data_IF_178285455605
#
_entry.id   IF_178285455605
#
_cell.length_a   1.000
_cell.length_b   1.000
_cell.length_c   1.000
_cell.angle_alpha   90.00
_cell.angle_beta   90.00
_cell.angle_gamma   90.00
#
_symmetry.space_group_name_H-M   'P 1'
#
loop_
_entity.id
_entity.type
_entity.pdbx_description
1 polymer ?
#
# COMPACT_ATOMS: atom_id res chain seq x y z
N UNK A 1 -47.21 25.66 -1.59
CA UNK A 1 -47.76 25.50 -0.03
C UNK A 1 -47.03 26.28 0.88
N UNK A 2 -47.89 27.67 0.76
CA UNK A 2 -47.04 29.25 1.31
C UNK A 2 -47.98 29.46 2.30
N UNK A 3 -47.45 29.40 3.73
CA UNK A 3 -48.22 30.15 4.99
C UNK A 3 -46.33 31.07 5.36
N UNK A 4 -46.58 32.48 5.49
CA UNK A 4 -47.19 33.38 5.72
C UNK A 4 -46.75 34.17 6.82
N UNK A 5 -46.46 35.60 7.68
CA UNK A 5 -45.69 36.00 8.21
C UNK A 5 -46.81 35.87 9.82
N UNK A 6 -45.59 36.83 10.63
CA UNK A 6 -46.05 38.30 11.33
C UNK A 6 -45.30 37.52 12.62
N UNK A 7 -44.33 38.63 13.16
CA UNK A 7 -44.35 39.56 13.81
C UNK A 7 -45.08 40.16 15.07
N UNK A 8 -44.55 40.08 16.34
CA UNK A 8 -45.10 40.60 17.68
C UNK A 8 -43.39 41.30 17.90
N UNK A 9 -43.83 42.67 18.76
CA UNK A 9 -43.00 43.11 19.64
C UNK A 9 -43.24 43.47 21.09
N UNK A 10 -42.00 43.06 21.67
CA UNK A 10 -42.90 43.41 23.42
C UNK A 10 -41.88 44.63 24.09
N UNK A 11 -42.16 45.98 23.85
CA UNK A 11 -41.53 46.40 25.36
C UNK A 11 -41.99 46.68 26.46
N UNK A 12 -41.39 46.67 27.26
CA UNK A 12 -41.60 47.43 28.50
C UNK A 12 -40.57 48.54 29.11
N UNK A 13 -40.62 49.03 30.04
CA UNK A 13 -39.72 50.16 30.30
C UNK A 13 -40.03 50.16 31.99
N UNK A 14 -38.74 50.83 32.66
CA UNK A 14 -38.58 51.10 34.37
C UNK A 14 -37.50 51.87 34.77
N UNK A 15 -37.62 53.37 34.75
CA UNK A 15 -37.39 54.38 35.66
C UNK A 15 -37.03 54.17 36.60
N UNK A 16 -35.49 54.75 37.35
CA UNK A 16 -35.71 55.91 38.35
C UNK A 16 -34.30 56.77 38.62
N UNK A 17 -34.58 57.94 38.84
CA UNK A 17 -33.07 58.86 38.93
C UNK A 17 -33.18 59.01 40.50
N UNK A 18 -31.71 59.38 40.90
CA UNK A 18 -31.67 60.01 41.66
C UNK A 18 -30.37 61.03 41.68
N UNK A 19 -30.18 62.33 42.06
CA UNK A 19 -29.76 63.34 41.93
C UNK A 19 -29.02 63.81 43.70
N UNK A 20 -28.02 63.60 43.69
CA UNK A 20 -26.88 64.49 44.42
C UNK A 20 -27.12 64.62 45.84
N UNK A 21 -25.94 65.64 46.73
CA UNK A 21 -25.45 66.94 46.63
C UNK A 21 -23.79 66.90 46.64
N UNK A 22 -22.94 67.82 46.20
CA UNK A 22 -21.66 68.52 46.43
C UNK A 22 -22.09 68.84 48.34
N UNK A 23 -20.49 68.61 48.48
CA UNK A 23 -20.17 69.16 49.77
C UNK A 23 -18.59 69.78 49.42
N UNK A 24 -18.37 70.40 49.68
CA UNK A 24 -16.85 71.22 49.65
C UNK A 24 -16.03 71.36 51.05
N UNK A 25 -15.10 71.11 51.84
CA UNK A 25 -14.55 71.83 52.55
C UNK A 25 -13.32 70.78 53.17
N UNK A 26 -12.31 71.74 53.89
CA UNK A 26 -10.88 71.59 53.99
C UNK A 26 -10.24 69.95 54.63
N UNK A 27 -8.63 70.11 54.46
CA UNK A 27 -7.76 70.21 54.87
C UNK A 27 -7.48 68.97 56.16
N UNK A 28 -7.03 68.41 56.41
CA UNK A 28 -5.73 67.36 57.30
C UNK A 28 -4.93 67.14 56.69
N UNK A 29 -3.47 66.98 57.31
CA UNK A 29 -2.63 66.69 56.83
C UNK A 29 -2.11 65.39 57.88
N UNK A 30 -2.01 64.26 57.19
CA UNK A 30 -1.47 63.20 58.20
C UNK A 30 -0.29 62.55 56.98
N UNK A 31 1.03 62.47 57.42
CA UNK A 31 1.90 61.74 56.62
C UNK A 31 2.50 60.28 57.34
N UNK A 32 1.91 59.88 56.10
CA UNK A 32 1.70 58.33 56.30
C UNK A 32 2.55 57.95 55.53
N UNK A 33 3.84 56.75 56.14
CA UNK A 33 4.92 56.35 55.88
C UNK A 33 4.79 55.24 54.45
N UNK A 34 4.88 55.81 53.29
CA UNK A 34 4.61 55.20 51.99
C UNK A 34 6.02 53.87 52.12
N UNK A 35 5.82 53.00 52.70
CA UNK A 35 6.83 51.65 52.50
C UNK A 35 6.28 51.49 50.74
N UNK A 36 7.29 52.20 49.58
CA UNK A 36 6.89 51.58 48.64
C UNK A 36 7.53 50.06 48.49
N UNK A 37 6.28 49.69 48.23
CA UNK A 37 6.26 48.08 47.48
C UNK A 37 7.27 47.81 46.20
N UNK A 38 8.67 47.45 47.14
CA UNK A 38 10.08 46.87 45.84
C UNK A 38 9.12 45.90 45.31
N UNK A 39 8.71 46.48 43.94
CA UNK A 39 8.08 45.35 43.24
C UNK A 39 8.85 44.53 42.14
N UNK A 40 8.82 43.09 43.43
CA UNK A 40 9.99 42.20 42.87
C UNK A 40 9.88 41.91 41.36
N UNK A 41 11.21 41.26 40.53
CA UNK A 41 11.10 41.32 39.17
C UNK A 41 10.64 40.46 38.80
N UNK A 42 9.54 40.63 37.75
CA UNK A 42 8.66 39.88 37.30
C UNK A 42 10.02 38.73 36.63
N UNK A 43 10.35 37.51 37.16
CA UNK A 43 10.67 36.25 36.73
C UNK A 43 9.71 35.91 35.32
N UNK A 44 10.40 36.43 34.29
CA UNK A 44 9.74 36.15 33.14
C UNK A 44 9.95 34.44 32.91
N UNK A 45 8.91 33.69 33.65
CA UNK A 45 8.98 32.16 33.22
C UNK A 45 8.50 32.39 32.04
N UNK A 46 9.74 31.89 30.95
CA UNK A 46 9.59 32.20 29.62
C UNK A 46 8.80 30.76 29.45
N UNK A 47 7.78 30.65 28.59
CA UNK A 47 6.84 29.86 29.01
C UNK A 47 7.48 28.99 27.27
N UNK A 48 7.98 27.87 27.43
CA UNK A 48 7.98 26.57 26.97
C UNK A 48 7.39 26.49 25.43
N UNK A 49 7.20 27.47 24.57
CA UNK A 49 6.77 26.72 23.05
C UNK A 49 7.29 26.25 22.08
N UNK A 50 8.20 25.83 22.18
CA UNK A 50 8.92 24.44 21.56
C UNK A 50 8.52 23.46 21.17
N UNK A 51 7.89 22.65 22.32
CA UNK A 51 7.58 21.62 22.20
C UNK A 51 5.87 21.26 21.09
N UNK A 52 5.61 22.56 21.10
CA UNK A 52 4.18 22.40 20.24
C UNK A 52 4.58 22.98 18.32
N UNK A 53 5.45 23.50 18.89
CA UNK A 53 6.40 24.10 17.63
C UNK A 53 7.11 22.97 16.77
N UNK A 54 7.71 22.34 17.71
CA UNK A 54 8.02 21.22 17.02
C UNK A 54 7.12 19.68 16.77
N UNK A 55 6.39 19.93 17.47
CA UNK A 55 5.05 18.94 17.01
C UNK A 55 4.44 19.62 15.86
N UNK A 56 4.39 20.65 15.56
CA UNK A 56 3.75 21.50 14.29
C UNK A 56 4.73 20.81 12.84
N UNK A 57 6.01 21.22 13.28
CA UNK A 57 6.84 21.11 12.62
C UNK A 57 7.51 19.25 12.00
N UNK A 58 7.30 18.60 13.29
CA UNK A 58 7.41 16.82 12.69
C UNK A 58 6.17 16.99 12.12
N UNK A 59 4.62 17.38 12.76
CA UNK A 59 2.89 17.10 12.06
C UNK A 59 3.18 17.59 10.31
N UNK A 60 3.71 18.63 10.03
CA UNK A 60 4.09 18.76 8.55
C UNK A 60 5.30 18.11 7.52
N UNK A 61 6.21 17.56 8.53
CA UNK A 61 7.34 16.32 7.56
C UNK A 61 6.45 15.36 7.36
N UNK A 62 5.18 14.74 8.75
CA UNK A 62 4.64 13.85 8.37
C UNK A 62 3.54 13.97 7.22
N UNK A 63 2.87 15.25 7.44
CA UNK A 63 1.99 14.95 5.97
C UNK A 63 2.91 15.29 4.50
N UNK A 64 3.73 16.31 4.67
CA UNK A 64 4.29 16.16 3.20
C UNK A 64 5.18 15.08 2.87
N UNK A 65 5.73 13.63 3.76
CA UNK A 65 7.13 13.34 2.78
C UNK A 65 6.21 12.04 2.39
N UNK A 66 4.77 11.66 2.33
CA UNK A 66 4.47 10.46 1.75
C UNK A 66 3.98 11.44 0.37
N UNK A 67 3.24 12.65 0.36
CA UNK A 67 3.09 13.73 -0.68
C UNK A 67 4.32 13.57 -1.68
N UNK A 68 5.22 13.87 -1.37
CA UNK A 68 6.42 14.62 -1.98
C UNK A 68 7.09 13.01 -2.56
N UNK A 69 7.31 12.58 -1.49
CA UNK A 69 7.68 11.03 -1.89
C UNK A 69 7.13 10.09 -2.72
N UNK A 70 5.35 10.25 -3.12
CA UNK A 70 4.68 10.06 -4.06
C UNK A 70 4.16 8.48 -3.79
N UNK A 71 4.16 8.24 -2.67
CA UNK A 71 3.76 6.94 -1.88
C UNK A 71 2.15 6.58 -2.24
N UNK A 72 1.35 7.19 -2.12
CA UNK A 72 0.09 6.89 -2.00
C UNK A 72 -0.53 6.63 -3.53
N UNK A 73 0.14 6.56 -4.85
CA UNK A 73 -0.02 5.48 -6.09
C UNK A 73 0.94 4.66 -6.03
N UNK A 74 1.93 4.62 -6.04
CA UNK A 74 2.23 3.21 -6.15
C UNK A 74 1.74 2.13 -4.72
N UNK A 75 1.39 2.42 -3.18
CA UNK A 75 0.82 1.72 -2.77
C UNK A 75 -0.52 1.36 -3.12
N UNK A 76 -1.63 2.02 -3.45
CA UNK A 76 -2.61 1.42 -4.17
C UNK A 76 -2.15 0.37 -5.49
N UNK A 77 -1.14 0.40 -5.94
CA UNK A 77 -0.71 -0.08 -7.19
C UNK A 77 -0.45 -1.31 -6.44
N UNK A 78 0.77 -1.64 -5.69
CA UNK A 78 1.17 -2.74 -4.88
C UNK A 78 0.01 -3.42 -4.17
N UNK A 79 -1.08 -3.14 -3.52
CA UNK A 79 -2.44 -3.68 -3.02
C UNK A 79 -3.39 -4.39 -4.21
N UNK A 80 -3.76 -3.44 -5.38
CA UNK A 80 -4.42 -4.06 -6.84
C UNK A 80 -2.83 -5.48 -7.17
N UNK A 81 -1.75 -5.10 -7.37
CA UNK A 81 -0.91 -6.16 -8.14
C UNK A 81 -1.31 -7.46 -7.16
N UNK A 82 -0.95 -7.16 -5.89
CA UNK A 82 -1.36 -8.36 -4.79
C UNK A 82 -2.60 -8.98 -5.17
N UNK A 83 -3.47 -7.72 -4.86
CA UNK A 83 -5.00 -8.73 -5.16
C UNK A 83 -5.67 -9.36 -6.11
N UNK A 84 -4.76 -9.05 -7.33
CA UNK A 84 -5.17 -9.40 -8.36
C UNK A 84 -4.14 -10.92 -8.76
N UNK A 85 -3.11 -11.22 -8.16
CA UNK A 85 -2.74 -12.13 -8.61
C UNK A 85 -2.69 -13.24 -7.57
N UNK A 86 -3.56 -12.49 -6.42
CA UNK A 86 -4.00 -13.66 -5.03
C UNK A 86 -3.97 -15.27 -5.58
N UNK A 87 -5.33 -15.45 -6.83
CA UNK A 87 -5.29 -16.73 -7.13
C UNK A 87 -4.58 -17.39 -7.83
N UNK A 88 -3.79 -16.83 -8.06
CA UNK A 88 -2.81 -17.03 -9.33
C UNK A 88 -1.04 -17.86 -8.33
N UNK A 89 -1.06 -17.17 -7.70
CA UNK A 89 0.30 -17.57 -6.30
C UNK A 89 -0.29 -18.64 -5.64
N UNK A 90 -0.95 -19.08 -5.69
CA UNK A 90 -1.60 -20.93 -4.89
C UNK A 90 -0.97 -21.47 -5.52
N UNK A 91 -0.39 -22.77 -4.42
CA UNK A 91 -0.06 -23.91 -5.21
C UNK A 91 -0.82 -24.86 -5.93
N UNK A 92 -1.79 -24.94 -5.52
CA UNK A 92 -2.55 -25.57 -6.29
C UNK A 92 -3.08 -24.87 -7.75
N UNK A 93 -3.42 -23.81 -7.97
CA UNK A 93 -3.48 -23.17 -9.04
C UNK A 93 -2.16 -23.39 -10.19
N UNK A 94 -0.55 -23.37 -9.26
CA UNK A 94 0.77 -23.49 -9.91
C UNK A 94 0.54 -25.08 -10.47
N UNK A 95 0.46 -25.93 -9.19
CA UNK A 95 0.04 -27.27 -9.61
C UNK A 95 -0.48 -27.46 -10.85
N UNK A 96 -1.85 -26.92 -11.05
CA UNK A 96 -2.56 -26.99 -12.06
C UNK A 96 -1.99 -26.89 -13.54
N UNK A 97 -1.23 -25.14 -13.96
CA UNK A 97 -0.34 -24.92 -14.65
C UNK A 97 0.44 -26.26 -15.13
N UNK A 98 1.47 -26.96 -13.90
CA UNK A 98 2.17 -27.77 -14.60
C UNK A 98 1.76 -28.90 -15.13
N UNK A 99 0.30 -29.21 -14.75
CA UNK A 99 -0.33 -30.77 -14.92
C UNK A 99 -0.85 -30.11 -16.19
N UNK A 100 -0.93 -29.27 -16.88
CA UNK A 100 -1.87 -28.54 -17.75
C UNK A 100 -0.52 -28.73 -19.24
N UNK A 101 0.48 -28.07 -18.67
CA UNK A 101 1.79 -27.98 -19.33
C UNK A 101 2.02 -30.02 -20.10
N UNK A 102 2.29 -30.46 -19.00
CA UNK A 102 2.45 -31.97 -19.12
C UNK A 102 1.52 -32.66 -19.79
N UNK A 103 0.10 -32.36 -20.21
CA UNK A 103 -0.78 -32.40 -20.75
C UNK A 103 -0.64 -32.33 -22.45
N UNK A 104 -0.04 -31.30 -22.34
CA UNK A 104 0.29 -30.98 -23.83
C UNK A 104 1.09 -30.96 -24.35
N UNK A 105 2.72 -31.87 -23.02
CA UNK A 105 3.73 -32.14 -23.84
C UNK A 105 3.23 -33.85 -24.04
N UNK A 106 2.32 -34.33 -23.47
CA UNK A 106 1.46 -36.31 -23.60
C UNK A 106 1.21 -35.60 -25.10
N UNK A 107 0.33 -34.47 -25.28
CA UNK A 107 -0.18 -34.56 -26.72
C UNK A 107 0.84 -34.49 -27.98
N UNK A 108 1.71 -33.86 -27.66
CA UNK A 108 2.53 -33.35 -28.85
C UNK A 108 3.29 -35.09 -28.92
N UNK A 109 3.78 -35.61 -27.80
CA UNK A 109 4.42 -37.30 -27.93
C UNK A 109 3.28 -37.99 -28.59
N UNK A 110 2.35 -38.13 -28.25
CA UNK A 110 1.13 -39.17 -29.38
C UNK A 110 0.80 -38.55 -30.76
N UNK A 111 1.10 -37.03 -30.91
CA UNK A 111 1.29 -36.24 -32.35
C UNK A 111 2.55 -37.29 -33.16
N UNK A 112 4.08 -37.21 -32.37
CA UNK A 112 5.19 -37.69 -32.77
C UNK A 112 5.20 -39.24 -33.28
N UNK A 113 4.13 -40.06 -32.15
CA UNK A 113 4.04 -41.10 -32.22
C UNK A 113 3.62 -41.73 -33.35
N UNK A 114 2.23 -40.90 -33.42
CA UNK A 114 1.61 -41.46 -34.47
C UNK A 114 2.03 -41.18 -35.90
N UNK A 115 2.62 -40.03 -36.05
CA UNK A 115 3.41 -39.57 -37.52
C UNK A 115 4.50 -40.55 -37.95
N UNK A 116 4.79 -41.28 -36.43
CA UNK A 116 6.32 -42.32 -37.35
C UNK A 116 5.49 -43.69 -37.65
N UNK A 117 4.13 -44.02 -37.03
CA UNK A 117 3.62 -45.02 -37.45
C UNK A 117 2.30 -45.00 -38.38
N UNK A 118 1.80 -43.77 -38.86
CA UNK A 118 1.00 -43.60 -39.50
C UNK A 118 1.79 -42.89 -41.18
N UNK A 119 1.28 -42.62 -42.36
CA UNK A 119 2.17 -42.29 -43.85
C UNK A 119 1.11 -41.21 -43.61
N UNK A 120 0.64 -40.40 -43.10
CA UNK A 120 -0.49 -39.22 -42.83
C UNK A 120 0.69 -37.92 -43.50
N UNK A 121 0.27 -37.36 -44.62
CA UNK A 121 1.24 -36.39 -44.84
C UNK A 121 1.35 -34.95 -43.70
N UNK A 122 2.30 -34.44 -43.73
CA UNK A 122 2.53 -33.47 -42.53
C UNK A 122 2.46 -32.08 -43.31
N UNK A 123 1.99 -31.80 -44.67
CA UNK A 123 1.77 -30.96 -45.76
C UNK A 123 0.32 -30.38 -45.40
N UNK A 124 -0.83 -31.41 -44.63
CA UNK A 124 -2.37 -30.93 -44.55
C UNK A 124 -2.00 -30.10 -43.25
N UNK A 125 -1.04 -30.41 -42.11
CA UNK A 125 -1.66 -30.02 -40.60
C UNK A 125 -0.50 -29.18 -39.93
N UNK A 126 -0.09 -28.08 -40.80
CA UNK A 126 0.84 -27.10 -40.62
C UNK A 126 0.86 -26.79 -39.22
N UNK A 127 -0.18 -26.18 -38.88
CA UNK A 127 -0.70 -25.60 -36.97
C UNK A 127 -0.09 -26.52 -36.13
N UNK A 128 -0.44 -28.42 -36.24
CA UNK A 128 -0.14 -29.09 -35.87
C UNK A 128 1.17 -29.00 -35.30
N UNK A 129 1.83 -28.96 -36.65
CA UNK A 129 3.34 -29.61 -36.67
C UNK A 129 4.20 -28.07 -36.20
N UNK A 130 3.95 -26.90 -36.20
CA UNK A 130 4.43 -25.73 -35.67
C UNK A 130 3.96 -26.10 -34.36
N UNK A 131 3.29 -26.60 -33.81
CA UNK A 131 2.86 -26.81 -32.08
C UNK A 131 4.11 -27.78 -31.72
N UNK A 132 4.22 -29.03 -32.53
CA UNK A 132 5.12 -30.21 -32.16
C UNK A 132 6.50 -29.99 -32.36
N UNK A 133 7.27 -28.44 -32.78
CA UNK A 133 7.96 -28.49 -33.28
C UNK A 133 8.28 -27.17 -32.51
N UNK A 134 7.50 -26.20 -31.59
CA UNK A 134 7.34 -24.63 -31.13
C UNK A 134 7.89 -25.43 -29.73
N UNK A 135 6.27 -26.14 -29.29
CA UNK A 135 6.14 -26.88 -27.63
C UNK A 135 7.16 -26.68 -26.70
N UNK A 136 8.31 -27.26 -27.00
CA UNK A 136 9.60 -27.55 -26.01
C UNK A 136 9.83 -26.00 -25.53
N UNK A 137 9.89 -25.15 -26.36
CA UNK A 137 10.13 -23.95 -26.21
C UNK A 137 9.37 -23.24 -25.06
N UNK A 138 8.10 -23.49 -25.95
CA UNK A 138 6.91 -22.62 -24.80
C UNK A 138 7.20 -23.30 -23.77
N UNK A 139 6.83 -24.81 -23.48
CA UNK A 139 6.70 -25.34 -22.32
C UNK A 139 8.32 -25.14 -20.96
N UNK A 140 9.39 -25.18 -22.00
CA UNK A 140 10.45 -24.63 -21.04
C UNK A 140 10.17 -22.98 -20.63
N UNK A 141 9.80 -22.00 -21.18
CA UNK A 141 9.74 -20.66 -21.04
C UNK A 141 8.41 -20.67 -20.09
N UNK A 142 7.44 -21.02 -20.31
CA UNK A 142 6.19 -21.69 -19.42
C UNK A 142 6.23 -22.00 -18.01
N UNK A 143 7.06 -23.39 -17.68
CA UNK A 143 7.62 -23.67 -16.72
C UNK A 143 8.50 -22.89 -15.96
N UNK A 144 9.67 -22.30 -16.73
CA UNK A 144 10.37 -21.27 -16.09
C UNK A 144 9.60 -20.14 -15.29
N UNK A 145 8.52 -19.19 -16.32
CA UNK A 145 7.55 -18.31 -15.59
C UNK A 145 6.89 -19.16 -13.98
N UNK A 146 6.36 -19.88 -13.79
CA UNK A 146 5.78 -20.78 -13.05
C UNK A 146 6.53 -21.15 -12.25
N UNK A 147 7.94 -21.26 -12.23
CA UNK A 147 8.92 -22.04 -11.11
C UNK A 147 9.12 -20.16 -10.27
N UNK A 148 9.22 -20.10 -11.30
CA UNK A 148 9.27 -17.91 -10.70
C UNK A 148 8.50 -17.39 -10.19
N UNK A 149 7.34 -17.61 -10.08
CA UNK A 149 5.95 -17.31 -9.47
C UNK A 149 6.13 -17.91 -8.38
N UNK A 150 6.41 -19.53 -8.75
CA UNK A 150 6.20 -20.56 -7.12
C UNK A 150 7.61 -19.85 -5.75
N UNK A 151 8.68 -19.68 -6.58
CA UNK A 151 9.69 -19.30 -5.82
C UNK A 151 9.59 -17.99 -5.10
N UNK A 152 8.67 -16.98 -6.07
CA UNK A 152 8.36 -16.13 -5.20
C UNK A 152 7.26 -15.58 -4.10
N UNK A 153 6.41 -17.01 -4.15
CA UNK A 153 5.19 -17.26 -3.53
C UNK A 153 5.58 -16.78 -1.76
N UNK A 154 6.52 -17.43 -1.30
CA UNK A 154 6.32 -16.69 0.39
C UNK A 154 6.47 -15.08 0.26
N UNK A 155 7.57 -14.68 -0.65
CA UNK A 155 7.68 -12.94 -0.91
C UNK A 155 6.13 -12.20 -1.01
N UNK A 156 5.41 -13.04 -1.74
CA UNK A 156 4.16 -12.47 -1.78
C UNK A 156 2.85 -12.49 -0.69
N UNK A 157 2.73 -13.75 -0.18
CA UNK A 157 2.61 -13.99 1.45
C UNK A 157 2.45 -13.11 2.29
N UNK A 158 3.88 -12.95 2.60
CA UNK A 158 4.47 -11.57 3.50
C UNK A 158 3.30 -10.56 3.40
N UNK A 159 3.83 -9.88 1.59
CA UNK A 159 3.19 -8.63 1.86
C UNK A 159 1.36 -8.45 1.56
N UNK A 160 0.90 -9.77 1.41
CA UNK A 160 -0.17 -10.04 1.33
C UNK A 160 -0.88 -9.81 2.75
N UNK A 161 -0.14 -10.43 4.35
CA UNK A 161 -0.12 -10.45 5.09
C UNK A 161 -0.42 -8.50 5.70
N UNK A 162 0.33 -8.08 4.92
CA UNK A 162 0.15 -6.32 5.43
C UNK A 162 -1.47 -6.22 5.12
N UNK A 163 -2.24 -5.62 6.18
CA UNK A 163 -3.34 -5.61 6.44
C UNK A 163 -4.16 -4.51 5.19
N UNK A 164 -3.42 -3.30 4.92
CA UNK A 164 -3.84 -2.28 3.62
C UNK A 164 -2.14 -1.84 3.36
N UNK A 165 -1.73 -2.23 2.06
CA UNK A 165 -0.69 -1.55 1.56
C UNK A 165 -1.19 -0.41 1.07
N UNK A 166 -2.45 0.19 0.51
CA UNK A 166 -2.77 1.01 -0.16
C UNK A 166 -2.78 2.16 1.77
N UNK A 167 -3.48 1.92 2.10
CA UNK A 167 -3.34 2.66 3.57
C UNK A 167 -2.34 3.23 4.57
N UNK A 168 -0.83 2.41 4.09
CA UNK A 168 0.30 2.61 4.25
C UNK A 168 0.24 4.25 4.89
N UNK A 169 0.59 4.54 3.47
CA UNK A 169 1.03 6.12 3.43
C UNK A 169 0.24 7.08 4.05
N UNK A 170 -1.45 6.51 4.55
CA UNK A 170 -2.14 7.68 5.53
C UNK A 170 -1.93 7.60 6.95
N UNK A 171 -1.35 7.05 7.00
CA UNK A 171 -0.87 6.64 8.75
C UNK A 171 -0.16 7.72 9.18
N UNK A 172 0.87 8.18 8.75
CA UNK A 172 1.72 9.22 8.62
C UNK A 172 0.90 10.68 8.85
N UNK A 173 0.21 10.26 7.48
CA UNK A 173 -0.89 12.12 7.09
C UNK A 173 -1.66 11.96 8.50
N UNK A 174 -2.57 11.06 8.65
CA UNK A 174 -2.99 11.01 9.79
C UNK A 174 -2.74 11.47 11.07
N UNK A 175 -1.73 11.01 11.76
CA UNK A 175 -0.71 11.53 12.92
C UNK A 175 -0.30 12.99 12.66
N UNK A 176 -0.12 13.39 11.49
CA UNK A 176 0.88 14.41 11.26
C UNK A 176 -0.15 15.99 11.19
N UNK A 177 -0.89 15.47 10.50
CA UNK A 177 -2.79 16.82 11.08
C UNK A 177 -2.97 16.77 12.59
N UNK A 178 -2.71 15.42 13.21
CA UNK A 178 -2.93 15.81 14.74
C UNK A 178 -2.05 15.96 16.02
N UNK A 179 -0.69 16.27 14.96
CA UNK A 179 0.44 16.78 15.83
C UNK A 179 0.62 18.51 15.73
N UNK A 180 0.04 18.76 14.24
CA UNK A 180 -0.29 20.15 14.07
C UNK A 180 -1.46 20.24 15.07
N UNK A 181 -2.75 19.76 14.76
CA UNK A 181 -3.60 20.23 15.21
C UNK A 181 -3.79 20.28 16.85
N UNK A 182 -2.78 19.78 17.38
CA UNK A 182 -2.39 19.87 18.85
C UNK A 182 -0.95 20.31 19.44
N UNK A 183 -0.27 20.91 18.79
CA UNK A 183 0.81 21.66 18.95
C UNK A 183 -0.11 23.22 18.55
N UNK A 184 -0.88 23.86 17.65
CA UNK A 184 -1.68 24.96 17.44
C UNK A 184 -2.52 24.94 18.34
N UNK A 185 -3.16 24.17 19.39
CA UNK A 185 -4.04 24.16 20.36
C UNK A 185 -3.16 24.30 21.70
N UNK A 186 -1.65 23.86 22.09
CA UNK A 186 -1.34 24.03 22.60
C UNK A 186 -0.32 25.33 22.89
N UNK A 187 -0.09 25.89 21.52
CA UNK A 187 0.21 27.19 21.45
C UNK A 187 -1.21 28.39 21.99
N UNK A 188 -2.08 28.25 21.77
CA UNK A 188 -3.26 28.84 22.31
C UNK A 188 -3.83 29.01 23.47
N UNK A 189 -3.73 27.50 23.62
CA UNK A 189 -4.05 27.53 25.65
C UNK A 189 -2.75 27.88 26.39
N UNK A 190 -2.44 29.37 26.40
CA UNK A 190 -1.56 29.99 27.84
C UNK A 190 -2.17 29.81 29.06
N UNK A 191 -2.33 28.16 29.45
CA UNK A 191 -3.08 28.73 30.84
C UNK A 191 -2.48 27.50 31.24
N UNK A 192 -1.96 27.39 32.51
CA UNK A 192 -1.00 25.88 32.52
C UNK A 192 -1.95 24.60 33.27
N UNK A 193 -3.27 24.45 33.40
CA UNK A 193 -3.96 23.45 33.40
C UNK A 193 -4.02 22.67 32.06
N UNK A 194 -3.90 23.65 31.38
CA UNK A 194 -4.51 22.97 29.82
C UNK A 194 -3.43 22.48 28.68
N UNK A 195 -2.12 22.51 29.21
CA UNK A 195 -0.78 22.43 28.89
C UNK A 195 -0.66 20.78 29.22
N UNK A 196 -1.11 20.32 29.97
CA UNK A 196 -0.50 18.81 30.38
C UNK A 196 -1.57 17.77 29.80
N UNK A 197 -2.75 17.94 29.37
CA UNK A 197 -3.43 17.46 28.83
C UNK A 197 -3.41 17.42 27.27
N UNK A 198 -2.73 18.66 26.60
CA UNK A 198 -2.13 18.34 25.40
C UNK A 198 -1.22 17.68 24.99
N UNK A 199 0.02 17.91 26.16
CA UNK A 199 1.17 16.68 25.92
C UNK A 199 0.23 15.82 25.99
N UNK A 200 0.12 14.92 27.11
CA UNK A 200 -0.87 13.25 27.03
C UNK A 200 -1.28 13.27 25.58
N UNK A 201 -1.82 14.17 24.77
CA UNK A 201 -2.85 13.64 23.85
C UNK A 201 -1.37 13.40 22.72
N UNK A 202 -0.55 14.27 22.71
CA UNK A 202 0.51 13.72 22.18
C UNK A 202 1.56 12.65 21.90
N UNK A 203 1.39 12.20 23.81
CA UNK A 203 1.99 11.08 23.97
C UNK A 203 1.09 9.86 23.69
N UNK A 204 0.01 10.19 23.55
CA UNK A 204 -1.13 8.89 23.30
C UNK A 204 -0.84 8.64 21.24
N UNK A 205 -1.37 9.67 20.70
CA UNK A 205 -0.64 9.92 19.02
C UNK A 205 0.68 9.16 18.59
N UNK A 206 1.45 9.40 19.64
CA UNK A 206 2.96 9.08 19.32
C UNK A 206 3.44 7.58 19.83
N UNK A 207 2.37 7.43 20.38
CA UNK A 207 2.73 5.65 21.16
C UNK A 207 2.13 4.80 19.45
N UNK A 208 0.30 5.23 19.44
CA UNK A 208 -0.35 4.64 18.24
C UNK A 208 0.67 5.15 17.17
N UNK A 209 1.39 6.12 16.75
CA UNK A 209 1.65 6.00 15.31
C UNK A 209 3.18 5.18 15.44
N UNK A 210 4.10 4.67 16.95
CA UNK A 210 5.15 4.15 16.76
C UNK A 210 4.83 2.72 16.88
N UNK A 211 3.72 2.48 17.00
CA UNK A 211 2.99 1.33 17.31
C UNK A 211 2.62 0.75 15.69
N UNK A 212 2.16 1.50 15.11
CA UNK A 212 1.36 1.07 14.06
C UNK A 212 2.18 -0.12 12.88
N UNK A 213 3.27 0.12 12.96
CA UNK A 213 4.10 -0.87 12.11
C UNK A 213 4.24 -2.25 12.33
N UNK A 214 3.82 -2.59 13.60
CA UNK A 214 3.54 -3.66 14.27
C UNK A 214 1.86 -4.52 13.96
N UNK A 215 1.18 -3.21 14.34
CA UNK A 215 -0.07 -3.54 14.14
C UNK A 215 -0.93 -3.70 12.79
N UNK A 216 -0.21 -3.05 11.64
CA UNK A 216 -0.19 -3.74 10.46
C UNK A 216 0.44 -4.65 10.17
N UNK A 217 1.55 -5.08 10.71
CA UNK A 217 2.60 -6.19 9.56
C UNK A 217 3.39 -5.20 8.97
N UNK A 218 3.74 -4.21 8.71
CA UNK A 218 4.61 -3.94 8.55
C UNK A 218 6.03 -4.30 8.64
N UNK A 219 6.62 -4.35 9.56
CA UNK A 219 8.06 -4.82 10.08
C UNK A 219 8.04 -6.28 10.32
N UNK A 220 7.36 -7.16 10.38
CA UNK A 220 7.68 -8.16 9.41
C UNK A 220 7.74 -8.55 8.19
N UNK A 221 6.98 -8.26 7.44
CA UNK A 221 6.49 -8.24 6.04
C UNK A 221 7.22 -7.19 4.87
N UNK A 222 7.65 -6.21 5.14
CA UNK A 222 8.01 -4.88 4.29
C UNK A 222 9.08 -5.10 3.44
N UNK A 223 9.87 -6.32 4.20
CA UNK A 223 11.35 -6.81 3.43
C UNK A 223 11.03 -7.23 2.26
N UNK A 224 10.48 -7.92 2.10
CA UNK A 224 9.70 -8.87 0.47
C UNK A 224 9.30 -8.26 -0.22
N UNK A 225 9.15 -7.31 -0.45
CA UNK A 225 8.85 -6.22 -1.71
C UNK A 225 9.70 -6.12 -2.86
N UNK A 226 11.12 -5.57 -2.31
CA UNK A 226 12.19 -5.94 -3.28
C UNK A 226 12.42 -7.24 -3.68
N UNK A 227 12.70 -8.85 -3.06
CA UNK A 227 13.20 -9.50 -3.71
C UNK A 227 11.93 -10.41 -4.44
N UNK A 228 10.39 -9.85 -4.30
CA UNK A 228 8.98 -9.87 -4.86
C UNK A 228 9.32 -9.46 -6.51
N UNK A 229 10.11 -7.90 -6.55
CA UNK A 229 9.98 -7.39 -7.11
C UNK A 229 10.78 -7.63 -7.82
N UNK A 230 12.28 -8.11 -7.77
CA UNK A 230 13.35 -8.62 -8.49
C UNK A 230 13.09 -10.19 -9.35
N UNK A 231 11.83 -11.20 -8.34
CA UNK A 231 11.63 -12.75 -9.22
C UNK A 231 10.40 -11.92 -10.00
N UNK A 232 9.80 -10.99 -10.30
CA UNK A 232 8.56 -11.04 -10.60
C UNK A 232 9.13 -10.32 -11.91
N UNK A 233 10.03 -8.93 -11.81
CA UNK A 233 10.38 -8.66 -12.99
C UNK A 233 10.92 -8.74 -14.35
N UNK A 234 10.81 -9.81 -14.56
CA UNK A 234 11.48 -10.60 -16.11
C UNK A 234 10.06 -11.32 -16.63
N UNK A 235 9.08 -11.24 -16.06
CA UNK A 235 7.86 -12.05 -15.98
C UNK A 235 6.47 -10.61 -16.37
N UNK A 236 6.71 -9.70 -15.57
CA UNK A 236 6.19 -8.66 -15.75
C UNK A 236 6.38 -7.41 -16.63
N UNK A 237 6.42 -7.85 -17.61
CA UNK A 237 6.75 -6.90 -18.55
C UNK A 237 5.81 -6.92 -20.07
N UNK A 238 5.91 -6.00 -20.86
CA UNK A 238 4.45 -6.02 -22.21
C UNK A 238 4.99 -6.97 -22.81
N UNK A 239 6.59 -7.49 -23.34
CA UNK A 239 7.11 -8.05 -24.45
C UNK A 239 6.89 -9.77 -23.90
N UNK A 240 6.67 -10.19 -22.23
CA UNK A 240 6.36 -11.69 -22.04
C UNK A 240 4.81 -11.39 -22.02
N UNK A 241 4.26 -10.39 -21.69
CA UNK A 241 2.69 -10.64 -22.24
C UNK A 241 1.88 -10.90 -23.55
N UNK A 242 2.93 -10.42 -24.43
CA UNK A 242 3.14 -10.51 -25.90
C UNK A 242 3.83 -12.26 -26.28
N UNK A 243 4.79 -12.37 -25.97
CA UNK A 243 5.16 -13.96 -25.91
C UNK A 243 4.41 -14.90 -25.16
N UNK A 244 3.83 -14.52 -24.65
CA UNK A 244 2.88 -16.30 -24.00
C UNK A 244 1.74 -15.76 -24.67
N UNK A 245 0.87 -15.06 -25.23
CA UNK A 245 -0.03 -14.78 -26.28
C UNK A 245 -0.05 -15.62 -27.46
N UNK A 246 1.52 -15.00 -27.96
CA UNK A 246 2.02 -16.08 -29.04
C UNK A 246 1.62 -17.32 -29.06
N UNK A 247 2.63 -18.04 -27.54
CA UNK A 247 1.82 -19.41 -27.43
C UNK A 247 0.49 -19.64 -27.58
N UNK A 248 -0.31 -19.19 -26.82
CA UNK A 248 -2.04 -19.35 -27.46
C UNK A 248 -2.30 -19.43 -28.26
N UNK A 249 -2.04 -18.51 -29.37
CA UNK A 249 -1.95 -18.80 -30.71
C UNK A 249 -1.93 -19.96 -31.38
N UNK A 250 -0.05 -20.29 -31.23
CA UNK A 250 0.09 -21.66 -31.95
C UNK A 250 -0.69 -23.12 -31.26
N UNK A 251 -1.00 -22.91 -29.91
CA UNK A 251 -1.53 -23.71 -29.10
C UNK A 251 -3.29 -24.03 -29.50
N UNK A 252 -3.85 -22.88 -30.10
CA UNK A 252 -4.94 -22.90 -30.72
C UNK A 252 -5.25 -23.64 -31.96
N UNK A 253 -4.24 -22.92 -32.46
CA UNK A 253 -4.26 -23.29 -33.76
C UNK A 253 -4.06 -24.84 -34.08
N UNK A 254 -3.37 -26.01 -33.17
CA UNK A 254 -2.93 -27.29 -33.13
C UNK A 254 -4.11 -28.16 -32.45
N UNK A 255 -5.10 -27.41 -31.50
CA UNK A 255 -6.25 -27.78 -31.23
C UNK A 255 -6.98 -27.99 -32.41
N UNK A 256 -7.33 -26.65 -33.46
CA UNK A 256 -8.14 -26.24 -34.35
C UNK A 256 -7.99 -27.46 -35.68
N UNK A 257 -6.63 -28.28 -35.30
CA UNK A 257 -6.27 -28.84 -36.69
C UNK A 257 -6.50 -30.50 -36.11
N UNK A 258 -6.14 -30.59 -34.79
CA UNK A 258 -6.10 -31.88 -33.68
C UNK A 258 -7.81 -31.72 -34.19
N UNK A 259 -8.93 -31.51 -33.79
CA UNK A 259 -10.73 -31.74 -34.16
C UNK A 259 -10.72 -31.53 -35.30
N UNK A 260 -10.49 -30.37 -36.01
CA UNK A 260 -11.11 -30.70 -37.28
C UNK A 260 -10.87 -32.10 -38.28
N UNK A 261 -9.09 -32.16 -38.35
CA UNK A 261 -8.81 -33.09 -39.62
C UNK A 261 -7.68 -34.48 -39.25
N UNK A 262 -6.94 -33.71 -37.84
CA UNK A 262 -5.88 -34.82 -37.82
C UNK A 262 -6.80 -36.23 -36.89
N UNK A 263 -7.17 -35.82 -35.95
CA UNK A 263 -8.10 -36.86 -35.55
C UNK A 263 -9.30 -37.89 -36.59
N UNK A 264 -9.73 -37.54 -37.00
CA UNK A 264 -10.49 -37.86 -38.52
C UNK A 264 -9.68 -39.47 -39.07
N UNK A 265 -8.53 -38.53 -39.22
CA UNK A 265 -7.50 -39.05 -39.97
C UNK A 265 -6.99 -40.31 -40.10
N UNK A 266 -6.31 -39.93 -38.29
CA UNK A 266 -5.46 -41.21 -37.34
C UNK A 266 -6.42 -42.34 -37.54
N UNK A 267 -7.70 -41.70 -37.46
CA UNK A 267 -8.83 -42.74 -36.68
C UNK A 267 -9.17 -43.89 -37.65
N UNK A 268 -9.09 -42.82 -39.01
CA UNK A 268 -9.40 -43.79 -40.65
C UNK A 268 -8.44 -45.06 -40.58
N UNK A 269 -6.49 -44.27 -40.59
CA UNK A 269 -5.95 -45.25 -40.44
C UNK A 269 -5.81 -46.73 -39.22
N UNK A 270 -5.66 -47.60 -39.73
CA UNK A 270 -5.61 -49.07 -39.01
C UNK A 270 -4.43 -49.07 -38.07
N UNK A 271 -3.26 -48.25 -38.57
CA UNK A 271 -1.72 -48.63 -37.67
C UNK A 271 -1.45 -47.74 -36.91
N UNK A 272 -2.12 -46.46 -35.94
CA UNK A 272 -1.86 -45.65 -35.41
C UNK A 272 -2.23 -46.45 -33.53
N UNK A 273 -1.45 -46.96 -32.82
CA UNK A 273 -1.01 -46.81 -31.66
C UNK A 273 -2.48 -46.67 -30.73
N UNK A 274 -3.01 -47.29 -29.89
CA UNK A 274 -4.45 -46.48 -29.68
C UNK A 274 -4.33 -46.06 -28.43
N UNK A 275 -2.80 -45.87 -27.42
CA UNK A 275 -2.58 -45.54 -26.63
C UNK A 275 -1.78 -43.52 -27.14
N UNK A 276 -1.29 -43.73 -28.04
CA UNK A 276 -1.17 -42.28 -28.92
C UNK A 276 -2.73 -41.47 -29.15
N UNK A 277 -3.43 -42.31 -29.76
CA UNK A 277 -4.64 -41.50 -30.65
C UNK A 277 -5.02 -41.40 -28.85
N UNK A 278 -4.98 -42.06 -27.82
CA UNK A 278 -6.10 -41.56 -26.36
C UNK A 278 -5.54 -40.05 -25.83
N UNK A 279 -3.92 -40.37 -26.50
CA UNK A 279 -3.49 -38.84 -25.79
C UNK A 279 -3.76 -37.51 -26.22
N UNK A 280 -3.88 -37.83 -27.55
CA UNK A 280 -4.15 -36.40 -28.63
C UNK A 280 -5.84 -36.00 -28.04
N UNK A 281 -6.41 -37.61 -28.29
CA UNK A 281 -8.12 -36.93 -27.78
C UNK A 281 -8.57 -36.86 -26.45
N UNK A 282 -7.67 -36.68 -25.92
CA UNK A 282 -7.82 -36.33 -24.16
C UNK A 282 -7.92 -34.61 -24.34
N UNK A 283 -7.22 -33.77 -25.17
CA UNK A 283 -6.99 -32.38 -25.19
C UNK A 283 -8.37 -31.96 -24.99
N UNK A 284 -8.98 -32.22 -25.82
CA UNK A 284 -10.60 -31.54 -26.20
C UNK A 284 -11.41 -31.62 -24.80
N UNK A 285 -11.24 -31.95 -24.05
CA UNK A 285 -12.08 -32.43 -22.76
C UNK A 285 -11.11 -31.28 -21.80
N UNK A 286 -10.00 -31.10 -22.12
CA UNK A 286 -9.22 -30.16 -20.82
C UNK A 286 -8.88 -28.98 -21.45
N UNK A 287 -9.09 -28.70 -22.77
CA UNK A 287 -8.64 -27.48 -23.52
C UNK A 287 -8.96 -26.42 -23.06
N UNK A 288 -10.63 -26.15 -22.89
CA UNK A 288 -11.62 -25.24 -22.42
C UNK A 288 -11.26 -24.68 -21.42
N UNK A 289 -11.14 -25.43 -20.00
CA UNK A 289 -10.22 -24.79 -18.67
C UNK A 289 -9.18 -24.39 -18.82
N UNK A 290 -8.36 -25.46 -19.35
CA UNK A 290 -6.82 -24.70 -19.50
C UNK A 290 -7.03 -23.71 -20.25
N UNK A 291 -7.24 -23.32 -21.25
CA UNK A 291 -7.32 -22.14 -22.08
C UNK A 291 -7.79 -20.80 -21.48
N UNK A 292 -8.82 -21.24 -20.97
CA UNK A 292 -9.55 -19.85 -19.70
C UNK A 292 -8.76 -19.62 -18.37
N UNK A 293 -8.00 -21.10 -17.78
CA UNK A 293 -7.21 -20.74 -16.72
C UNK A 293 -5.67 -19.31 -16.99
N UNK A 294 -5.35 -20.10 -18.57
CA UNK A 294 -3.85 -18.90 -19.17
C UNK A 294 -4.26 -17.33 -19.98
N UNK A 295 -5.67 -17.39 -20.42
CA UNK A 295 -6.28 -16.23 -20.40
C UNK A 295 -6.67 -15.32 -19.13
N UNK A 296 -6.77 -16.15 -18.42
CA UNK A 296 -6.86 -15.19 -16.85
C UNK A 296 -5.89 -14.94 -16.20
N UNK A 297 -4.60 -15.66 -16.06
CA UNK A 297 -3.32 -14.96 -16.00
C UNK A 297 -2.61 -14.11 -16.98
N UNK A 298 -2.68 -14.17 -17.89
CA UNK A 298 -2.38 -13.02 -19.20
C UNK A 298 -2.83 -12.01 -18.99
N UNK A 299 -4.51 -11.94 -18.41
CA UNK A 299 -5.29 -10.67 -18.41
C UNK A 299 -4.55 -9.99 -17.51
N UNK A 300 -4.49 -10.84 -16.06
CA UNK A 300 -3.52 -10.21 -14.81
C UNK A 300 -2.74 -9.66 -15.05
N UNK A 301 -1.45 -10.48 -15.82
CA UNK A 301 -0.21 -9.95 -15.74
C UNK A 301 0.18 -8.65 -17.13
N UNK A 302 -1.17 -8.31 -17.86
CA UNK A 302 -1.38 -7.19 -18.90
C UNK A 302 -2.18 -6.25 -18.04
N UNK A 303 -2.66 -6.37 -16.96
CA UNK A 303 -3.57 -5.31 -16.18
C UNK A 303 -2.94 -4.78 -15.20
N UNK A 304 -1.51 -5.64 -14.78
CA UNK A 304 -0.89 -5.16 -13.68
C UNK A 304 0.96 -4.70 -14.46
N UNK A 305 0.87 -4.51 -15.18
CA UNK A 305 2.33 -4.28 -15.91
C UNK A 305 2.45 -2.84 -15.15
N UNK A 306 1.64 -1.83 -15.72
CA UNK A 306 1.56 -0.94 -14.95
C UNK A 306 1.41 -0.39 -13.43
N UNK A 307 0.68 -1.29 -12.86
CA UNK A 307 0.93 -1.21 -11.46
C UNK A 307 2.55 -1.46 -10.56
N UNK A 308 3.27 -2.77 -11.47
CA UNK A 308 4.25 -3.31 -11.31
C UNK A 308 5.43 -2.41 -11.70
N UNK A 309 5.62 -1.55 -12.32
CA UNK A 309 6.11 -0.55 -12.84
C UNK A 309 6.27 0.46 -11.94
N UNK A 310 5.44 0.91 -11.36
CA UNK A 310 5.01 2.17 -10.46
C UNK A 310 5.85 1.61 -9.07
N UNK A 311 5.60 0.59 -8.54
CA UNK A 311 6.21 -0.17 -7.90
C UNK A 311 7.25 -0.06 -7.30
N UNK A 312 7.46 -0.89 -8.63
CA UNK A 312 9.35 -0.63 -8.95
C UNK A 312 10.20 0.58 -9.27
N UNK A 313 9.03 1.74 -9.72
CA UNK A 313 10.11 3.30 -10.04
C UNK A 313 9.89 3.78 -8.34
N UNK A 314 8.92 3.74 -7.22
CA UNK A 314 9.06 3.94 -6.65
C UNK A 314 10.27 3.24 -5.74
N UNK A 315 10.72 1.86 -5.73
CA UNK A 315 11.97 0.93 -5.20
C UNK A 315 13.30 1.77 -6.06
N UNK A 316 12.90 1.88 -7.50
CA UNK A 316 14.48 2.23 -7.64
C UNK A 316 14.62 3.91 -7.04
N UNK A 317 13.57 4.94 -7.25
CA UNK A 317 13.72 6.22 -6.28
C UNK A 317 14.52 6.10 -4.58
N UNK A 318 13.68 5.31 -4.24
CA UNK A 318 14.21 5.15 -2.94
C UNK A 318 15.48 4.29 -2.34
N UNK A 319 15.87 3.19 -3.31
CA UNK A 319 16.81 3.02 -3.24
C UNK A 319 18.38 4.12 -3.50
N UNK A 320 18.18 4.55 -3.87
CA UNK A 320 19.30 5.57 -3.85
C UNK A 320 19.60 6.50 -2.85
N UNK A 321 18.76 5.93 -1.45
CA UNK A 321 18.49 6.87 -0.09
C UNK A 321 19.60 5.68 0.81
N UNK A 322 19.61 4.39 0.24
CA UNK A 322 20.00 3.46 0.65
C UNK A 322 18.93 2.17 1.70
N UNK A 323 17.78 2.58 0.92
CA UNK A 323 17.55 1.60 1.80
C UNK A 323 15.50 0.98 0.80
N UNK A 324 15.31 0.28 0.37
CA UNK A 324 13.90 0.28 -0.26
C UNK A 324 12.56 0.43 0.37
N UNK A 325 11.90 1.02 -0.66
CA UNK A 325 10.63 1.89 -0.17
C UNK A 325 9.97 1.29 0.97
N UNK A 326 9.65 0.15 0.87
CA UNK A 326 8.64 -0.14 1.93
C UNK A 326 9.28 -1.02 3.34
N UNK A 327 11.05 -1.22 3.07
CA UNK A 327 12.11 -1.39 4.27
C UNK A 327 11.88 -0.50 5.47
N UNK A 328 11.85 0.80 4.83
CA UNK A 328 12.18 2.08 5.52
C UNK A 328 10.78 2.14 6.31
N UNK A 329 10.31 2.08 5.80
CA UNK A 329 9.26 3.03 6.75
C UNK A 329 8.44 2.26 7.86
N UNK A 330 8.25 1.18 8.24
CA UNK A 330 8.10 1.07 9.17
C UNK A 330 9.02 1.73 10.52
N UNK A 331 10.30 1.80 10.13
CA UNK A 331 11.41 2.01 11.34
C UNK A 331 11.45 4.05 11.36
N UNK A 332 10.77 4.68 10.05
CA UNK A 332 10.77 5.94 9.90
C UNK A 332 9.43 6.30 11.22
N UNK A 333 8.26 5.63 10.75
CA UNK A 333 6.78 5.54 11.42
C UNK A 333 7.23 5.32 13.20
N UNK A 334 8.46 4.27 13.91
CA UNK A 334 8.91 4.12 14.92
C UNK A 334 9.45 5.49 15.19
N UNK A 335 10.62 6.10 14.84
CA UNK A 335 11.14 6.59 14.96
C UNK A 335 10.22 8.36 15.05
N UNK A 336 9.34 8.42 13.81
CA UNK A 336 8.51 9.78 14.31
C UNK A 336 7.31 9.39 16.00
N UNK A 337 7.55 8.21 15.93
CA UNK A 337 6.67 8.25 17.22
C UNK A 337 7.54 8.41 18.51
N UNK A 338 8.76 8.27 18.60
CA UNK A 338 9.58 8.04 19.75
C UNK A 338 9.80 9.88 19.76
N UNK A 339 10.14 10.39 18.21
CA UNK A 339 10.04 11.92 18.62
C UNK A 339 9.08 12.52 19.19
N UNK A 340 7.84 12.43 18.70
CA UNK A 340 6.63 12.64 19.11
C UNK A 340 6.20 12.25 20.65
N UNK A 341 6.83 11.19 21.02
CA UNK A 341 6.88 11.13 22.97
C UNK A 341 7.54 12.02 23.46
N UNK A 342 8.85 12.32 22.76
CA UNK A 342 9.86 13.15 23.45
C UNK A 342 9.27 15.07 23.54
N UNK A 343 8.22 15.15 22.60
CA UNK A 343 7.68 16.30 22.27
C UNK A 343 6.89 16.65 23.46
N UNK A 344 5.78 15.51 23.82
CA UNK A 344 5.05 15.18 24.80
C UNK A 344 5.14 15.25 25.97
N UNK A 345 6.16 14.80 26.21
CA UNK A 345 6.92 14.46 27.49
C UNK A 345 7.65 16.11 28.21
N UNK A 346 8.26 16.61 27.07
CA UNK A 346 8.75 18.21 27.00
C UNK A 346 7.17 19.15 27.64
N UNK A 347 6.35 18.59 26.90
CA UNK A 347 5.19 19.58 27.09
C UNK A 347 4.66 19.36 29.09
N UNK A 348 4.98 18.57 29.49
CA UNK A 348 4.49 18.14 30.15
C UNK A 348 5.46 18.26 31.51
N UNK A 349 6.36 17.99 31.47
CA UNK A 349 7.98 18.33 32.46
C UNK A 349 7.64 19.33 33.02
N UNK A 350 8.31 19.42 34.19
CA UNK A 350 8.20 21.02 35.14
C UNK A 350 9.21 21.91 34.57
N UNK A 351 9.21 23.06 34.41
CA UNK A 351 10.58 23.90 34.36
C UNK A 351 11.46 23.74 35.61
N UNK A 352 12.37 23.48 34.96
CA UNK A 352 13.53 23.14 36.23
C UNK A 352 13.99 24.54 36.43
N UNK A 353 13.47 24.66 37.53
CA UNK A 353 13.88 26.00 38.41
C UNK A 353 15.88 26.53 38.28
N UNK A 354 15.87 27.63 37.57
CA UNK A 354 17.02 28.25 36.91
C UNK A 354 18.15 28.27 37.72
N UNK A 355 18.85 27.44 38.29
CA UNK A 355 20.00 28.05 39.38
C UNK A 355 20.61 29.19 38.81
N UNK A 356 20.12 30.32 39.79
CA UNK A 356 20.75 31.90 39.95
C UNK A 356 22.18 31.57 40.69
N UNK A 357 22.68 31.30 39.95
CA UNK A 357 24.21 31.67 40.23
C UNK A 357 24.35 33.53 40.90
N UNK A 358 24.39 33.39 42.39
CA UNK A 358 24.73 34.36 42.99
C UNK A 358 26.01 34.08 43.34
N UNK A 359 26.84 35.31 42.49
CA UNK A 359 28.29 35.81 42.90
C UNK A 359 28.13 36.76 43.72
#
# INVERSE_FOLDING_TARGET
>A
MSIDRSIELSSYPGTSADQGPAGDGPAQATTENTAEPVRAPKSSTHRRRWPFIASIALGLVLVLAPIVGGFFYPAAQAQAMITDFAPYTKSTTLQQFRSDLATLESVRGGVVTIDRSTRIDSADYTQLHKFVEQYPAIHADMSSMIDQIDSARGDYDNLAAIRSIAGVPFIPVGAGLVFIGLGIWGLRRGRRSGTRRVGAAIIAVAVVLGASPFLTGLVSNANSGGPLLKSLGPIMTTEKVREVQGYFVVLVGAVGDIDSKYLPAVRASSTAPAAAVAQVSGLNQRWQPMSSDFAGLIGVMNDNIKNFDGVAALDNRTRSLGFGSFAALPWLLLAAGLIGLAFGAAAISPASPRKVLST
#
